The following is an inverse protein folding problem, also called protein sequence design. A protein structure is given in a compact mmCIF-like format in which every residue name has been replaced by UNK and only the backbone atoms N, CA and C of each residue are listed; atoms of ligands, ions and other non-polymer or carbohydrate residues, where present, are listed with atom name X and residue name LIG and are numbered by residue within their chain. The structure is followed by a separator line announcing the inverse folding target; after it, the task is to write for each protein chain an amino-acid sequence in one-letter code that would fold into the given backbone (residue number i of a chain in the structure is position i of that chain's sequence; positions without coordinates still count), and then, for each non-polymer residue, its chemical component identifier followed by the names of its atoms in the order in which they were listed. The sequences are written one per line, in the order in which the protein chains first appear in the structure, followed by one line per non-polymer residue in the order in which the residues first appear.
data_IF_343703289751
#
_entry.id   IF_343703289751
#
_cell.length_a   1.000
_cell.length_b   1.000
_cell.length_c   1.000
_cell.angle_alpha   90.00
_cell.angle_beta   90.00
_cell.angle_gamma   90.00
#
_symmetry.space_group_name_H-M   'P 1'
#
loop_
_entity.id
_entity.type
_entity.pdbx_description
1 polymer ?
#
# COMPACT_ATOMS: atom_id res chain seq x y z
N UNK A 1 -43.60 51.81 -27.91
CA UNK A 1 -43.41 50.42 -28.77
C UNK A 1 -43.46 50.57 -30.51
N UNK A 2 -42.46 49.68 -31.01
CA UNK A 2 -41.33 48.88 -30.43
C UNK A 2 -39.66 49.28 -30.26
N UNK A 3 -39.11 48.33 -29.11
CA UNK A 3 -37.84 48.14 -28.82
C UNK A 3 -37.04 47.78 -29.72
N UNK A 4 -36.07 48.53 -29.91
CA UNK A 4 -34.98 47.95 -30.65
C UNK A 4 -33.63 47.91 -29.43
N UNK A 5 -33.32 46.94 -29.46
CA UNK A 5 -32.30 46.10 -28.82
C UNK A 5 -31.11 45.25 -29.58
N UNK A 6 -30.64 44.92 -30.35
CA UNK A 6 -29.54 44.27 -31.31
C UNK A 6 -28.45 43.98 -30.31
N UNK A 7 -28.43 42.68 -29.62
CA UNK A 7 -27.46 42.70 -28.88
C UNK A 7 -26.53 41.31 -29.08
N UNK A 8 -25.71 40.86 -29.95
CA UNK A 8 -24.90 39.76 -30.65
C UNK A 8 -24.21 38.94 -29.16
N UNK A 9 -23.94 38.30 -29.29
CA UNK A 9 -23.12 37.14 -29.15
C UNK A 9 -22.88 35.66 -29.61
N UNK A 10 -22.10 35.46 -30.50
CA UNK A 10 -21.02 34.30 -30.95
C UNK A 10 -21.14 33.27 -30.11
N UNK A 11 -21.51 32.27 -30.05
CA UNK A 11 -21.98 30.86 -29.35
C UNK A 11 -20.85 30.06 -29.89
N UNK A 12 -19.58 30.36 -29.50
CA UNK A 12 -18.56 29.22 -29.91
C UNK A 12 -18.71 27.89 -28.81
N UNK A 13 -19.44 27.09 -29.07
CA UNK A 13 -19.22 26.05 -28.51
C UNK A 13 -18.37 24.80 -28.27
N UNK A 14 -16.64 25.07 -27.59
CA UNK A 14 -16.08 24.28 -27.63
C UNK A 14 -16.49 23.54 -26.25
N UNK A 15 -16.91 22.17 -26.76
CA UNK A 15 -16.26 20.87 -25.78
C UNK A 15 -15.38 20.31 -25.39
N UNK A 16 -14.94 21.30 -24.92
CA UNK A 16 -13.84 20.75 -23.57
C UNK A 16 -13.97 19.45 -22.99
N UNK A 17 -13.46 18.16 -24.03
CA UNK A 17 -13.47 16.41 -23.29
C UNK A 17 -11.97 16.42 -22.16
N UNK A 18 -12.72 16.71 -20.70
CA UNK A 18 -11.65 16.97 -19.96
C UNK A 18 -11.22 15.13 -19.75
N UNK A 19 -10.00 14.56 -20.06
CA UNK A 19 -9.26 13.03 -19.52
C UNK A 19 -8.81 13.05 -18.41
N UNK A 20 -9.71 12.54 -17.52
CA UNK A 20 -9.89 12.02 -16.18
C UNK A 20 -8.71 11.07 -15.76
N UNK A 21 -8.04 10.31 -16.92
CA UNK A 21 -7.54 9.07 -16.71
C UNK A 21 -6.14 9.27 -15.60
N UNK A 22 -5.92 10.10 -14.84
CA UNK A 22 -4.69 10.02 -14.20
C UNK A 22 -5.58 9.45 -12.58
N UNK A 23 -6.53 9.88 -11.86
CA UNK A 23 -7.50 9.71 -10.69
C UNK A 23 -7.87 7.64 -10.81
N UNK A 24 -8.54 7.60 -11.61
CA UNK A 24 -8.73 6.12 -12.07
C UNK A 24 -7.39 5.15 -11.66
N UNK A 25 -6.55 5.71 -12.05
CA UNK A 25 -5.13 4.21 -11.85
C UNK A 25 -4.75 4.42 -10.32
N UNK A 26 -4.51 5.71 -9.64
CA UNK A 26 -4.12 6.18 -8.45
C UNK A 26 -5.19 5.14 -7.09
N UNK A 27 -6.25 5.38 -7.37
CA UNK A 27 -6.98 4.83 -6.33
C UNK A 27 -7.08 2.58 -6.71
N UNK A 28 -7.10 2.45 -8.27
CA UNK A 28 -6.54 1.24 -8.44
C UNK A 28 -5.84 0.58 -7.56
N UNK A 29 -4.18 1.12 -7.67
CA UNK A 29 -3.30 1.27 -7.05
C UNK A 29 -3.48 1.05 -5.44
N UNK A 30 -3.77 1.88 -4.95
CA UNK A 30 -4.29 1.82 -3.32
C UNK A 30 -5.23 0.73 -3.11
N UNK A 31 -5.96 0.28 -3.47
CA UNK A 31 -7.06 -0.58 -3.42
C UNK A 31 -6.64 -1.95 -3.49
N UNK A 32 -5.25 -1.90 -4.63
CA UNK A 32 -4.51 -3.40 -4.82
C UNK A 32 -3.34 -3.17 -3.65
N UNK A 33 -2.47 -2.51 -3.17
CA UNK A 33 -1.70 -1.90 -1.99
C UNK A 33 -2.83 -2.29 -1.22
N UNK A 34 -3.56 -2.04 -0.28
CA UNK A 34 -4.30 -2.38 0.81
C UNK A 34 -5.12 -3.74 1.43
N UNK A 35 -4.75 -4.54 -0.54
CA UNK A 35 -5.30 -6.08 -0.53
C UNK A 35 -4.46 -6.65 0.39
N UNK A 36 -2.77 -6.16 -0.90
CA UNK A 36 -2.02 -7.05 -0.65
C UNK A 36 -1.72 -7.18 0.77
N UNK A 37 -1.76 -5.59 1.68
CA UNK A 37 -1.43 -5.39 3.18
C UNK A 37 -2.49 -6.56 4.18
N UNK A 38 -3.93 -6.42 3.52
CA UNK A 38 -4.63 -7.74 4.53
C UNK A 38 -4.27 -8.49 4.15
N UNK A 39 -3.84 -9.32 3.18
CA UNK A 39 -3.50 -10.91 2.61
C UNK A 39 -2.36 -11.35 3.49
N UNK A 40 -1.07 -10.09 3.66
CA UNK A 40 0.20 -10.48 4.68
C UNK A 40 -0.98 -10.42 6.14
N UNK A 41 -1.59 -9.39 6.87
CA UNK A 41 -2.06 -9.43 7.89
C UNK A 41 -2.27 -10.76 8.47
N UNK A 42 -3.82 -10.88 7.36
CA UNK A 42 -4.22 -12.31 7.82
C UNK A 42 -3.33 -13.51 7.45
N UNK A 43 -1.93 -13.72 7.08
CA UNK A 43 -1.63 -14.74 6.99
C UNK A 43 -0.44 -14.77 7.93
N UNK A 44 -0.26 -13.50 8.88
CA UNK A 44 0.79 -13.76 9.80
C UNK A 44 -0.45 -14.13 11.29
N UNK A 45 -1.48 -13.68 11.27
CA UNK A 45 -2.24 -14.02 12.62
C UNK A 45 -2.96 -15.69 12.34
N UNK A 46 -2.90 -16.32 11.25
CA UNK A 46 -3.11 -17.71 11.19
C UNK A 46 -1.70 -18.45 10.98
N UNK A 47 -0.68 -17.30 11.25
CA UNK A 47 0.45 -18.22 11.90
C UNK A 47 1.09 -18.58 10.46
N UNK A 48 0.65 -18.42 9.14
CA UNK A 48 1.15 -19.45 7.73
C UNK A 48 2.27 -18.45 7.48
N UNK A 49 3.67 -19.20 7.87
CA UNK A 49 5.28 -18.60 7.18
C UNK A 49 5.07 -18.54 5.64
N UNK A 50 4.24 -19.48 4.72
CA UNK A 50 4.54 -19.92 3.47
C UNK A 50 3.79 -18.47 3.16
N UNK A 51 2.83 -18.33 3.25
CA UNK A 51 1.69 -17.36 2.83
C UNK A 51 2.35 -15.66 3.14
N UNK A 52 3.56 -15.75 4.65
CA UNK A 52 3.58 -14.48 4.95
C UNK A 52 4.72 -14.15 3.90
N UNK A 53 5.92 -15.34 4.08
CA UNK A 53 7.64 -14.72 2.87
C UNK A 53 6.74 -14.46 1.62
N UNK A 54 5.35 -15.22 0.92
CA UNK A 54 5.38 -14.90 -0.30
C UNK A 54 5.03 -13.50 -0.70
N UNK A 55 4.01 -12.82 0.57
CA UNK A 55 3.34 -11.36 0.62
C UNK A 55 5.06 -10.84 0.86
N UNK A 56 6.16 -10.97 1.06
CA UNK A 56 7.41 -10.44 1.17
C UNK A 56 7.74 -10.16 0.07
N UNK A 57 9.09 -9.02 -0.34
CA UNK A 57 9.86 -8.52 -1.30
C UNK A 57 11.03 -9.62 -0.95
N UNK A 58 11.13 -9.83 -2.28
CA UNK A 58 12.11 -11.00 -2.04
C UNK A 58 13.49 -10.59 -1.24
N UNK A 59 13.98 -9.27 -1.29
CA UNK A 59 14.70 -9.10 -0.42
C UNK A 59 14.57 -9.49 0.77
N UNK A 60 13.59 -8.56 1.21
CA UNK A 60 12.89 -8.90 2.80
C UNK A 60 12.85 -10.48 3.12
N UNK A 61 12.57 -10.99 2.40
CA UNK A 61 12.21 -12.66 2.32
C UNK A 61 13.45 -13.31 2.29
N UNK A 62 14.60 -12.76 1.45
CA UNK A 62 16.25 -13.53 2.15
C UNK A 62 16.45 -13.06 3.21
N UNK A 63 16.47 -11.48 3.68
CA UNK A 63 17.02 -11.38 5.15
C UNK A 63 16.22 -11.68 6.36
N UNK A 64 15.00 -12.44 6.28
CA UNK A 64 14.35 -12.70 7.06
C UNK A 64 14.84 -14.53 6.82
N UNK A 65 15.36 -14.84 6.14
CA UNK A 65 16.14 -16.28 5.96
C UNK A 65 17.29 -16.70 6.71
N UNK A 66 18.36 -15.59 6.71
CA UNK A 66 19.42 -14.88 7.01
C UNK A 66 19.88 -14.61 7.85
N UNK A 67 18.67 -13.54 8.98
CA UNK A 67 18.64 -13.51 10.61
C UNK A 67 18.56 -14.60 11.00
N UNK A 68 17.32 -15.21 10.72
CA UNK A 68 17.06 -16.21 11.58
C UNK A 68 17.98 -17.83 11.35
N UNK A 69 18.89 -17.82 10.37
CA UNK A 69 19.06 -18.93 9.70
C UNK A 69 18.65 -20.17 9.38
N UNK A 70 17.49 -19.95 8.90
CA UNK A 70 16.00 -20.93 8.85
C UNK A 70 15.49 -21.02 7.37
N UNK A 71 15.08 -21.85 7.22
CA UNK A 71 13.96 -21.24 5.76
C UNK A 71 12.85 -19.52 6.41
N UNK A 72 12.62 -19.29 5.14
CA UNK A 72 11.71 -17.69 5.62
C UNK A 72 10.87 -18.17 6.57
N UNK A 73 9.78 -19.51 5.83
CA UNK A 73 9.00 -19.49 6.51
C UNK A 73 9.07 -20.05 7.78
N UNK A 74 10.23 -20.24 8.30
CA UNK A 74 10.14 -20.31 9.95
C UNK A 74 10.66 -19.60 10.40
N UNK A 75 11.29 -18.87 10.01
CA UNK A 75 12.11 -17.73 10.39
C UNK A 75 11.01 -16.51 10.53
N UNK A 76 10.32 -15.95 10.09
CA UNK A 76 9.08 -15.06 9.94
C UNK A 76 8.34 -15.17 10.91
N UNK A 77 7.95 -16.63 11.39
CA UNK A 77 7.35 -17.48 12.74
C UNK A 77 7.47 -16.80 14.52
N UNK A 78 9.33 -16.57 14.30
CA UNK A 78 9.84 -16.22 15.12
C UNK A 78 10.29 -15.01 15.44
N UNK A 79 9.54 -14.26 14.05
CA UNK A 79 10.01 -12.66 14.23
C UNK A 79 8.91 -11.93 14.50
N UNK A 80 9.16 -10.61 15.75
CA UNK A 80 7.91 -10.19 16.72
C UNK A 80 7.34 -9.36 16.32
N UNK A 81 6.50 -9.94 14.40
CA UNK A 81 5.65 -8.59 14.14
C UNK A 81 4.43 -9.02 14.59
N UNK A 82 4.04 -7.36 15.12
CA UNK A 82 2.44 -7.24 15.21
C UNK A 82 1.40 -7.66 14.35
N UNK A 83 0.43 -8.67 14.84
CA UNK A 83 -0.72 -8.74 13.50
C UNK A 83 -1.82 -8.91 14.63
N UNK A 84 -2.67 -7.94 13.51
CA UNK A 84 -4.39 -7.63 14.41
C UNK A 84 -5.24 -8.56 13.31
N UNK A 85 -4.78 -9.80 12.78
CA UNK A 85 -6.01 -10.06 11.70
C UNK A 85 -6.94 -9.06 10.86
N UNK A 86 -6.03 -8.40 10.36
CA UNK A 86 -6.86 -7.17 10.40
C UNK A 86 -7.83 -7.33 9.33
N UNK A 87 -9.12 -7.06 9.56
CA UNK A 87 -9.89 -6.39 8.55
C UNK A 87 -9.80 -4.87 7.69
N UNK A 88 -10.70 -4.90 6.72
CA UNK A 88 -10.41 -3.14 5.53
C UNK A 88 -11.22 -2.60 6.73
N UNK A 89 -11.71 -2.88 7.66
CA UNK A 89 -12.66 -1.44 8.23
C UNK A 89 -11.51 -1.16 9.36
N UNK A 90 -10.30 -1.69 9.74
CA UNK A 90 -8.98 -1.85 10.75
C UNK A 90 -7.85 -0.67 9.80
N UNK A 91 -8.37 -0.73 8.93
CA UNK A 91 -7.12 0.01 7.51
C UNK A 91 -7.19 1.94 7.92
N UNK A 92 -6.46 2.39 8.38
CA UNK A 92 -6.57 3.63 9.03
C UNK A 92 -6.43 4.84 8.26
N UNK A 93 -4.97 4.41 7.44
CA UNK A 93 -4.68 5.16 6.11
C UNK A 93 -4.01 3.74 4.92
N UNK A 94 -4.07 4.61 3.84
CA UNK A 94 -3.15 4.24 2.34
C UNK A 94 -2.71 5.04 1.99
N UNK A 95 -1.71 5.52 1.68
CA UNK A 95 -0.62 6.17 1.17
C UNK A 95 -0.25 6.05 0.01
N UNK A 96 -0.28 6.14 -1.35
CA UNK A 96 0.64 5.75 -2.85
C UNK A 96 1.22 6.60 -2.92
N UNK A 97 2.50 6.56 -3.24
CA UNK A 97 3.36 7.52 -4.22
C UNK A 97 4.19 6.59 -5.36
N UNK A 98 3.67 6.69 -6.25
CA UNK A 98 4.32 5.69 -7.39
C UNK A 98 4.40 4.56 -7.37
N UNK A 99 5.18 4.43 -7.06
CA UNK A 99 5.58 2.58 -7.17
C UNK A 99 6.03 1.91 -5.23
N UNK A 100 5.65 2.96 -4.38
CA UNK A 100 5.56 3.03 -3.09
C UNK A 100 4.45 3.06 -2.40
N UNK A 101 3.79 2.36 -1.43
CA UNK A 101 2.72 2.45 -0.83
C UNK A 101 3.07 2.27 1.12
N UNK A 102 2.19 2.76 1.91
CA UNK A 102 2.27 2.60 3.38
C UNK A 102 0.90 2.50 3.48
N UNK A 103 0.65 1.52 4.28
CA UNK A 103 -0.61 0.60 5.16
C UNK A 103 -0.95 1.07 6.19
N UNK A 104 -1.41 1.49 7.27
CA UNK A 104 -1.51 1.82 8.70
C UNK A 104 -2.71 1.18 8.58
N UNK A 105 -2.46 0.21 10.05
CA UNK A 105 -3.05 -0.54 10.70
C UNK A 105 -3.30 0.02 12.19
N UNK A 106 -4.28 -0.11 13.19
CA UNK A 106 -3.72 0.03 14.40
C UNK A 106 -2.91 -0.39 15.30
N UNK A 107 -2.27 -1.94 14.94
CA UNK A 107 -1.14 -2.54 15.93
C UNK A 107 0.28 -2.43 14.86
N UNK A 108 0.12 -2.47 13.42
CA UNK A 108 1.26 -1.92 12.56
C UNK A 108 1.07 -1.01 11.48
N UNK A 109 2.25 -0.49 10.79
CA UNK A 109 2.56 -0.18 9.85
C UNK A 109 3.21 -0.76 8.71
N UNK A 110 2.88 -1.28 7.54
CA UNK A 110 3.21 -1.62 6.48
C UNK A 110 4.16 -0.76 5.72
N UNK A 111 5.44 -0.98 4.75
CA UNK A 111 5.87 -0.48 3.93
C UNK A 111 5.61 -1.57 2.31
N UNK A 112 5.07 -1.14 1.66
CA UNK A 112 5.04 -1.89 0.79
C UNK A 112 5.57 -1.09 -0.89
N UNK A 113 6.34 -2.04 -2.14
CA UNK A 113 6.88 -1.48 -3.22
C UNK A 113 6.02 -2.40 -4.07
N UNK A 114 5.70 -1.95 -5.64
CA UNK A 114 5.34 -2.75 -6.54
C UNK A 114 6.47 -3.49 -7.07
N UNK A 115 6.36 -4.53 -7.16
CA UNK A 115 6.89 -5.82 -8.31
C UNK A 115 6.19 -6.19 -9.47
N UNK A 116 6.94 -7.36 -10.23
CA UNK A 116 6.52 -7.51 -11.45
C UNK A 116 5.25 -8.46 -11.08
N UNK A 117 5.33 -9.67 -10.00
CA UNK A 117 4.26 -9.75 -9.29
C UNK A 117 3.11 -9.55 -8.41
N UNK A 118 3.11 -8.06 -8.57
CA UNK A 118 1.99 -7.26 -7.07
C UNK A 118 2.79 -6.35 -6.65
N UNK A 119 2.23 -5.84 -5.70
CA UNK A 119 2.46 -5.41 -4.11
C UNK A 119 2.85 -6.25 -3.39
N UNK A 120 4.52 -5.92 -2.59
CA UNK A 120 5.00 -6.87 -1.54
C UNK A 120 5.82 -5.75 -0.50
N UNK A 121 5.08 -6.48 0.51
CA UNK A 121 5.74 -5.93 1.24
C UNK A 121 7.29 -6.03 1.98
N UNK A 122 7.84 -4.69 1.80
CA UNK A 122 9.36 -4.89 2.01
C UNK A 122 9.53 -4.48 3.69
N UNK A 123 8.57 -4.07 4.34
CA UNK A 123 9.33 -3.45 6.14
C UNK A 123 7.79 -4.00 6.58
N UNK A 124 7.39 -4.44 7.71
CA UNK A 124 6.83 -4.37 9.32
C UNK A 124 7.07 -4.44 9.85
N UNK A 125 5.72 -3.82 11.33
CA UNK A 125 6.28 -4.02 12.58
C UNK A 125 6.81 -2.58 12.47
N UNK A 126 6.17 -1.41 12.11
CA UNK A 126 7.21 -0.17 12.01
C UNK A 126 6.24 0.69 12.84
N UNK A 127 7.00 0.96 13.82
CA UNK A 127 6.78 2.16 14.77
C UNK A 127 7.66 3.96 13.99
N UNK A 128 6.60 5.00 14.03
CA UNK A 128 7.39 6.19 13.76
C UNK A 128 8.03 6.69 14.34
N UNK A 129 8.63 7.62 14.24
CA UNK A 129 9.98 8.37 14.59
C UNK A 129 9.46 9.71 14.34
N UNK A 130 9.90 10.81 15.31
CA UNK A 130 9.67 12.18 15.20
C UNK A 130 11.20 12.78 14.56
N UNK A 131 11.12 12.81 13.58
CA UNK A 131 11.95 13.14 12.47
C UNK A 131 13.00 12.46 11.99
N UNK A 132 12.72 10.94 11.72
CA UNK A 132 13.64 9.99 12.11
C UNK A 132 13.15 9.20 10.94
N UNK A 133 13.49 8.01 10.74
CA UNK A 133 13.12 6.84 9.89
C UNK A 133 12.43 5.80 10.80
N UNK A 134 11.19 5.30 9.92
CA UNK A 134 10.46 4.55 11.32
C UNK A 134 11.48 3.33 11.70
N UNK A 135 11.27 2.77 13.03
CA UNK A 135 11.54 1.62 13.26
C UNK A 135 10.84 0.18 12.98
N UNK A 136 11.70 -0.71 12.06
CA UNK A 136 10.27 -2.01 11.58
C UNK A 136 11.17 -2.74 12.41
N UNK A 137 10.16 -3.63 12.49
CA UNK A 137 10.70 -5.54 13.16
C UNK A 137 11.23 -5.79 12.22
N UNK A 138 10.40 -5.76 10.83
CA UNK A 138 11.18 -6.24 9.74
C UNK A 138 11.11 -5.20 8.62
N UNK A 139 12.47 -5.52 7.64
CA UNK A 139 13.09 -4.43 6.86
C UNK A 139 13.52 -5.18 5.86
N UNK A 140 13.14 -5.01 5.03
CA UNK A 140 14.33 -5.53 3.60
C UNK A 140 15.78 -4.58 3.50
N UNK A 141 16.66 -5.48 3.23
CA UNK A 141 18.27 -4.49 2.74
C UNK A 141 18.29 -2.93 2.25
#
# INVERSE_FOLDING_TARGET
MPWRWQWGAAAATGAALVLTTGCGAVEERRTAAMAAALDFERALGVRDGGAVCQALAPETREEVAQSAKKSCAQGILDEEVPSADAVPEDVQSVDVAGRQARVVFPADTLFLSQFPGGWKVVAAGCTPRPQRPYRCTLKGG
#
